data_IF_481418340112
#
_entry.id   IF_481418340112
#
_cell.length_a   1.000
_cell.length_b   1.000
_cell.length_c   1.000
_cell.angle_alpha   90.00
_cell.angle_beta   90.00
_cell.angle_gamma   90.00
#
_symmetry.space_group_name_H-M   'P 1'
#
loop_
_entity.id
_entity.type
_entity.pdbx_description
1 polymer ?
#
# COMPACT_ATOMS: atom_id res chain seq x y z
N UNK A 1 -12.52 -19.34 2.13
CA UNK A 1 -12.30 -18.20 2.78
C UNK A 1 -10.78 -17.93 2.71
N UNK A 2 -10.36 -16.88 1.90
CA UNK A 2 -8.73 -16.78 1.73
C UNK A 2 -8.33 -16.28 3.13
N UNK A 3 -7.21 -16.07 3.58
CA UNK A 3 -6.09 -15.39 4.62
C UNK A 3 -6.46 -13.57 3.68
N UNK A 4 -5.85 -12.99 4.10
CA UNK A 4 -5.43 -11.42 3.70
C UNK A 4 -4.36 -11.17 4.68
N UNK A 5 -3.34 -10.75 3.82
CA UNK A 5 -2.51 -10.28 3.88
C UNK A 5 -2.49 -9.12 3.71
N UNK A 6 -1.80 -7.75 4.75
CA UNK A 6 -2.11 -6.46 4.61
C UNK A 6 -0.44 -5.89 4.52
N UNK A 7 -0.47 -4.99 3.81
CA UNK A 7 0.97 -4.98 3.11
C UNK A 7 1.21 -3.16 3.54
N UNK A 8 2.15 -2.53 4.27
CA UNK A 8 1.86 -1.40 4.66
C UNK A 8 3.29 -0.34 3.73
N UNK A 9 2.30 0.55 3.66
CA UNK A 9 3.46 1.88 3.06
C UNK A 9 5.01 2.16 3.62
N UNK A 10 5.78 2.69 3.08
CA UNK A 10 7.23 3.57 3.40
C UNK A 10 6.52 3.92 5.30
N UNK A 11 7.73 3.27 6.20
CA UNK A 11 7.86 3.98 7.29
C UNK A 11 6.33 3.24 8.15
N UNK A 12 5.64 2.34 7.51
CA UNK A 12 4.41 2.53 8.56
C UNK A 12 4.30 0.90 8.78
N UNK A 13 3.56 0.52 9.91
CA UNK A 13 3.39 -0.47 10.32
C UNK A 13 2.22 -0.83 10.65
N UNK A 14 1.77 -2.09 11.10
CA UNK A 14 0.25 -2.31 11.20
C UNK A 14 -0.78 -1.20 11.70
N UNK A 15 -0.26 -0.56 12.72
CA UNK A 15 -1.20 0.33 13.06
C UNK A 15 -1.89 0.92 12.37
N UNK A 16 -1.89 1.44 11.26
CA UNK A 16 -1.83 1.90 9.71
C UNK A 16 -3.54 1.35 9.65
N UNK A 17 -3.53 -0.26 9.88
CA UNK A 17 -4.47 -1.00 9.19
C UNK A 17 -5.78 -1.66 10.61
N UNK A 18 -5.17 -0.40 12.08
CA UNK A 18 -6.32 -1.29 13.24
C UNK A 18 -7.63 -1.09 12.86
N UNK A 19 -8.40 -0.58 12.04
CA UNK A 19 -9.77 -0.43 11.94
C UNK A 19 -9.99 -1.81 10.86
N UNK A 20 -9.31 -1.64 9.27
CA UNK A 20 -9.39 -2.49 8.84
C UNK A 20 -9.38 -4.13 9.43
N UNK A 21 -8.15 -4.70 10.01
CA UNK A 21 -7.87 -5.52 10.72
C UNK A 21 -9.01 -5.88 11.33
N UNK A 22 -9.84 -5.33 12.23
CA UNK A 22 -11.02 -5.69 12.70
C UNK A 22 -12.60 -5.60 12.37
N UNK A 23 -12.59 -4.85 10.84
CA UNK A 23 -13.10 -5.12 10.24
C UNK A 23 -13.07 -6.41 9.03
N UNK A 24 -12.02 -7.10 8.99
CA UNK A 24 -11.93 -8.20 7.96
C UNK A 24 -11.73 -9.26 9.35
N UNK A 25 -11.03 -9.79 9.97
CA UNK A 25 -11.01 -10.74 11.27
C UNK A 25 -12.41 -11.76 11.24
N UNK A 26 -14.05 -11.23 11.24
CA UNK A 26 -14.47 -11.83 10.94
C UNK A 26 -15.33 -12.72 9.77
N UNK A 27 -14.35 -12.44 9.08
CA UNK A 27 -14.95 -12.58 7.27
C UNK A 27 -12.94 -13.64 6.70
N UNK A 28 -12.11 -13.52 6.77
CA UNK A 28 -11.06 -13.76 6.52
C UNK A 28 -10.54 -15.58 7.52
N UNK A 29 -10.61 -16.16 6.94
CA UNK A 29 -9.91 -17.55 7.60
C UNK A 29 -8.24 -17.12 8.65
N UNK A 30 -7.61 -15.87 8.31
CA UNK A 30 -6.61 -15.39 9.50
C UNK A 30 -6.23 -14.00 8.41
N UNK A 31 -5.91 -12.86 9.27
CA UNK A 31 -5.86 -11.24 8.99
C UNK A 31 -4.42 -11.12 9.12
N UNK A 32 -3.28 -10.83 8.47
CA UNK A 32 -1.96 -10.90 8.83
C UNK A 32 -1.16 -9.76 8.17
N UNK A 33 0.00 -8.89 8.88
CA UNK A 33 0.54 -8.06 8.49
C UNK A 33 1.54 -8.32 7.80
N UNK A 34 1.88 -8.07 6.41
CA UNK A 34 3.70 -8.70 6.63
C UNK A 34 4.43 -7.57 6.58
N UNK A 35 5.51 -6.84 7.16
CA UNK A 35 5.99 -6.02 7.77
C UNK A 35 7.32 -6.18 6.20
N UNK A 36 8.06 -4.69 5.93
CA UNK A 36 8.81 -4.91 5.39
C UNK A 36 10.04 -3.90 5.99
N UNK A 37 10.71 -4.62 6.51
CA UNK A 37 12.20 -3.63 7.45
C UNK A 37 13.85 -3.96 6.55
N UNK A 38 13.97 -4.75 5.91
CA UNK A 38 15.44 -5.29 5.21
C UNK A 38 15.53 -4.93 3.53
N UNK A 39 14.68 -5.36 3.47
CA UNK A 39 14.13 -5.40 1.78
C UNK A 39 14.41 -3.97 1.20
N UNK A 40 15.48 -4.53 -0.54
CA UNK A 40 15.46 -3.11 -0.82
C UNK A 40 15.22 -3.04 -2.03
N UNK A 41 14.18 -3.85 -2.62
CA UNK A 41 13.84 -3.70 -4.15
C UNK A 41 11.95 -4.12 -3.52
N UNK A 42 11.11 -3.59 -4.15
CA UNK A 42 9.87 -4.20 -4.52
C UNK A 42 9.51 -5.45 -4.57
N UNK A 43 10.99 -6.07 -5.53
CA UNK A 43 10.54 -7.51 -5.53
C UNK A 43 11.33 -8.52 -4.66
N UNK A 44 11.98 -7.77 -4.18
CA UNK A 44 12.21 -8.68 -2.94
C UNK A 44 11.12 -8.72 -1.44
N UNK A 45 10.46 -7.49 -1.74
CA UNK A 45 9.34 -7.55 -0.63
C UNK A 45 8.13 -8.60 -1.50
N UNK A 46 8.03 -8.45 -2.57
CA UNK A 46 7.39 -9.28 -3.37
C UNK A 46 7.26 -10.30 -3.08
N UNK A 47 8.67 -10.99 -2.93
CA UNK A 47 8.94 -12.83 -2.92
C UNK A 47 8.69 -13.03 -1.09
N UNK A 48 9.12 -12.12 -0.24
CA UNK A 48 8.76 -11.61 0.92
C UNK A 48 7.38 -12.46 1.54
N UNK A 49 6.26 -11.55 0.34
CA UNK A 49 4.91 -11.68 0.60
C UNK A 49 4.59 -13.06 -0.05
N UNK A 50 5.15 -13.61 -1.16
CA UNK A 50 4.77 -14.64 -1.78
C UNK A 50 5.40 -16.29 -0.80
N UNK A 51 6.14 -15.68 -0.28
CA UNK A 51 6.54 -17.17 1.04
C UNK A 51 5.98 -16.99 1.63
N UNK A 52 5.02 -16.52 2.23
CA UNK A 52 4.08 -16.42 3.10
C UNK A 52 2.85 -17.09 2.86
N UNK A 53 2.12 -17.33 1.42
CA UNK A 53 1.23 -17.86 0.95
C UNK A 53 1.77 -19.49 0.88
N UNK A 54 1.26 -20.48 1.09
CA UNK A 54 1.92 -21.69 0.74
C UNK A 54 1.05 -21.76 -0.50
N UNK A 55 2.23 -23.03 -1.29
CA UNK A 55 2.51 -23.44 -2.60
C UNK A 55 0.72 -24.14 -2.54
N UNK A 56 0.30 -23.90 -3.70
CA UNK A 56 -0.91 -24.09 -4.27
C UNK A 56 -1.96 -23.77 -3.57
N UNK A 57 -1.80 -22.49 -2.75
CA UNK A 57 -3.37 -21.62 -2.01
C UNK A 57 -2.89 -20.53 -2.64
N UNK A 58 -3.80 -19.66 -2.43
CA UNK A 58 -3.73 -17.82 -2.40
C UNK A 58 -4.63 -17.17 -1.58
N UNK A 59 -4.10 -16.05 -1.35
CA UNK A 59 -4.48 -14.87 -0.38
C UNK A 59 -5.09 -13.94 -0.80
N UNK A 60 -6.17 -12.96 -0.45
CA UNK A 60 -6.96 -11.59 -0.57
C UNK A 60 -5.32 -11.30 -0.18
N UNK A 61 -4.80 -9.81 -1.09
CA UNK A 61 -3.62 -8.83 -0.80
C UNK A 61 -4.45 -7.31 -0.97
N UNK A 62 -3.79 -6.84 0.38
CA UNK A 62 -4.30 -5.13 0.21
C UNK A 62 -3.65 -4.03 0.12
N UNK A 63 -2.53 -3.96 -0.11
CA UNK A 63 -1.41 -3.30 -0.32
C UNK A 63 -1.83 -1.31 -0.01
N UNK A 64 -1.30 -0.83 0.61
CA UNK A 64 -1.30 0.67 0.95
C UNK A 64 0.30 1.16 0.84
N UNK A 65 -0.58 2.21 -0.37
CA UNK A 65 1.22 3.36 -0.84
C UNK A 65 2.10 2.12 -1.56
N UNK A 66 3.15 2.04 -0.59
CA UNK A 66 4.08 1.86 -1.13
C UNK A 66 3.68 -0.15 -1.27
N UNK A 67 3.02 -0.56 -0.52
CA UNK A 67 2.64 -1.69 -0.01
C UNK A 67 1.62 -2.63 -1.48
N UNK A 68 0.63 -1.44 -2.25
CA UNK A 68 0.25 -1.66 -3.31
C UNK A 68 1.21 -1.81 -4.74
N UNK A 69 2.16 -1.15 -4.10
CA UNK A 69 3.58 -1.55 -5.48
C UNK A 69 3.86 -2.73 -5.42
N UNK A 70 4.43 -3.19 -4.29
CA UNK A 70 4.44 -4.58 -3.98
C UNK A 70 3.80 -5.42 -3.99
N UNK A 71 2.23 -5.49 -4.12
CA UNK A 71 1.42 -6.51 -4.50
C UNK A 71 1.20 -6.49 -5.81
N UNK A 72 1.62 -5.12 -6.55
CA UNK A 72 1.26 -4.95 -8.36
C UNK A 72 3.04 -6.50 -8.52
N UNK A 73 4.32 -6.07 -7.98
CA UNK A 73 5.09 -6.90 -8.07
C UNK A 73 4.88 -8.19 -8.12
N UNK A 74 4.34 -9.22 -7.09
CA UNK A 74 3.67 -9.87 -6.63
C UNK A 74 2.66 -10.90 -7.73
N UNK A 75 1.76 -9.53 -8.21
CA UNK A 75 0.84 -10.26 -9.17
C UNK A 75 1.40 -10.65 -10.63
N UNK A 76 2.97 -10.07 -10.65
CA UNK A 76 3.93 -10.21 -11.81
C UNK A 76 4.76 -11.09 -11.71
N UNK A 77 5.03 -11.80 -10.23
CA UNK A 77 5.95 -12.91 -9.76
C UNK A 77 5.16 -14.34 -9.45
N UNK A 78 3.91 -14.11 -8.89
CA UNK A 78 3.19 -15.26 -8.76
C UNK A 78 1.54 -15.00 -8.72
N UNK A 79 1.35 -14.80 -10.13
CA UNK A 79 -0.28 -14.64 -10.20
C UNK A 79 -0.80 -15.65 -9.37
N UNK A 80 -0.77 -16.59 -9.69
CA UNK A 80 -1.88 -18.00 -8.99
C UNK A 80 -1.46 -17.77 -7.48
N UNK A 81 -0.62 -16.96 -6.66
CA UNK A 81 -0.96 -16.19 -5.37
C UNK A 81 -2.17 -15.69 -4.94
N UNK A 82 -2.48 -14.40 -5.75
CA UNK A 82 -3.62 -13.78 -5.39
C UNK A 82 -5.02 -14.35 -6.19
N UNK A 83 -5.67 -14.33 -5.03
CA UNK A 83 -7.03 -14.59 -4.85
C UNK A 83 -7.91 -13.42 -5.53
N UNK A 84 -7.32 -12.22 -4.78
CA UNK A 84 -7.94 -10.92 -4.75
C UNK A 84 -6.75 -9.92 -4.60
N UNK A 85 -6.93 -8.69 -4.51
CA UNK A 85 -6.31 -7.54 -4.92
C UNK A 85 -6.90 -6.34 -4.56
N UNK A 86 -6.50 -5.63 -3.61
CA UNK A 86 -6.59 -4.53 -3.16
C UNK A 86 -5.30 -2.91 -3.31
N UNK A 87 -5.44 -2.34 -3.91
CA UNK A 87 -4.46 -0.96 -3.93
C UNK A 87 -5.76 -0.12 -3.50
N UNK A 88 -4.74 0.46 -1.81
CA UNK A 88 -4.93 1.72 -1.34
C UNK A 88 -4.20 2.86 -1.36
N UNK A 89 -4.66 3.96 -1.85
CA UNK A 89 -3.78 5.24 -2.41
C UNK A 89 -2.43 4.70 -2.58
N UNK A 90 -2.45 4.14 -3.92
CA UNK A 90 -1.12 3.06 -4.11
C UNK A 90 -1.21 4.20 -5.78
N UNK A 91 -0.11 3.64 -6.50
CA UNK A 91 0.81 4.16 -7.76
C UNK A 91 1.08 2.80 -8.32
N UNK A 92 1.03 2.62 -9.94
CA UNK A 92 1.79 1.84 -10.62
C UNK A 92 2.82 2.65 -11.50
N UNK A 93 3.37 3.43 -11.10
CA UNK A 93 4.26 3.72 -12.53
C UNK A 93 5.70 3.90 -11.67
N UNK A 94 7.28 3.48 -12.39
CA UNK A 94 8.04 3.79 -11.96
C UNK A 94 8.82 4.82 -11.73
N UNK A 95 9.59 5.29 -10.67
CA UNK A 95 10.00 6.75 -9.86
C UNK A 95 10.61 7.08 -11.13
N UNK A 96 9.97 8.59 -11.09
CA UNK A 96 10.41 9.69 -12.14
C UNK A 96 11.94 10.31 -11.78
N UNK A 97 12.66 10.72 -12.56
CA UNK A 97 13.81 11.03 -12.34
C UNK A 97 13.97 12.02 -11.14
N UNK A 98 13.67 12.92 -11.25
CA UNK A 98 13.38 13.95 -10.60
C UNK A 98 13.24 13.52 -9.24
N UNK A 99 11.77 12.68 -8.81
CA UNK A 99 11.38 12.58 -7.59
C UNK A 99 12.36 11.16 -7.01
N UNK A 100 13.04 10.69 -8.06
CA UNK A 100 14.29 9.58 -7.59
C UNK A 100 15.62 10.42 -6.85
N UNK A 101 16.00 11.40 -7.83
CA UNK A 101 16.95 12.37 -7.31
C UNK A 101 16.80 13.13 -5.79
N UNK A 102 15.38 13.61 -5.23
CA UNK A 102 14.78 14.05 -4.37
C UNK A 102 15.12 13.05 -3.06
N UNK A 103 14.60 12.15 -3.29
CA UNK A 103 14.56 10.79 -2.57
C UNK A 103 15.90 10.48 -2.40
N UNK A 104 16.62 10.36 -3.20
CA UNK A 104 18.47 10.07 -2.70
C UNK A 104 18.91 11.42 -1.88
N UNK A 105 18.46 12.55 -2.34
CA UNK A 105 19.26 14.02 -1.74
C UNK A 105 18.53 13.96 -0.13
N UNK A 106 16.82 13.66 0.24
CA UNK A 106 16.38 13.61 1.56
C UNK A 106 17.38 12.30 1.92
N UNK A 107 17.61 10.96 1.53
CA UNK A 107 18.00 10.21 2.25
C UNK A 107 19.45 10.35 2.83
N UNK A 108 20.00 11.03 1.70
CA UNK A 108 22.14 11.77 2.19
C UNK A 108 21.80 12.77 3.30
N UNK A 109 21.25 13.42 3.19
CA UNK A 109 20.58 14.63 4.62
C UNK A 109 19.68 14.05 6.29
N UNK A 110 19.32 12.86 5.50
CA UNK A 110 19.18 12.18 6.82
C UNK A 110 19.85 11.65 7.96
N UNK A 111 19.34 12.03 8.95
CA UNK A 111 20.60 11.33 10.38
C UNK A 111 19.36 10.39 11.00
N UNK A 112 19.97 9.61 11.73
CA UNK A 112 19.25 9.06 12.94
C UNK A 112 18.21 9.32 13.80
N UNK A 113 19.06 10.35 14.54
CA UNK A 113 18.40 11.67 15.23
C UNK A 113 17.16 12.22 14.79
N UNK A 114 17.22 12.70 13.48
CA UNK A 114 17.07 13.73 12.77
C UNK A 114 15.42 12.83 11.91
N UNK A 115 15.19 11.41 11.82
CA UNK A 115 14.09 11.37 11.05
C UNK A 115 12.39 10.84 11.58
N UNK A 116 12.26 11.45 12.85
CA UNK A 116 11.27 12.04 12.69
C UNK A 116 10.92 13.50 12.58
N UNK A 117 11.99 14.37 12.97
CA UNK A 117 12.00 16.12 12.19
C UNK A 117 11.69 15.37 10.64
N UNK A 118 12.57 14.82 9.93
CA UNK A 118 12.21 14.78 8.76
C UNK A 118 10.61 14.12 7.92
N UNK A 119 10.65 13.30 8.94
CA UNK A 119 9.22 12.96 8.71
C UNK A 119 8.08 14.02 8.72
N UNK A 120 8.12 15.08 9.96
CA UNK A 120 7.20 15.56 10.27
C UNK A 120 7.26 17.32 9.30
N UNK A 121 8.86 17.44 8.91
CA UNK A 121 8.70 18.83 7.74
C UNK A 121 8.28 18.59 6.36
N UNK A 122 8.78 17.31 5.81
CA UNK A 122 8.56 16.64 4.55
C UNK A 122 7.72 15.76 4.01
N UNK A 123 7.35 15.43 4.70
CA UNK A 123 6.47 14.23 4.62
C UNK A 123 4.90 14.40 5.05
N UNK A 124 4.78 14.64 6.48
CA UNK A 124 3.41 15.18 7.04
C UNK A 124 2.89 15.51 6.27
N UNK A 125 3.16 17.03 5.28
CA UNK A 125 2.08 18.17 5.13
C UNK A 125 1.49 17.28 4.08
N UNK A 126 1.77 16.50 3.50
CA UNK A 126 1.59 15.89 2.18
C UNK A 126 0.79 14.22 2.56
N UNK A 127 0.72 14.11 3.53
CA UNK A 127 0.01 12.64 3.82
C UNK A 127 -1.38 12.87 4.47
N UNK A 128 -1.11 13.94 5.38
CA UNK A 128 -3.10 13.92 5.94
C UNK A 128 -3.64 15.58 5.63
N UNK A 129 -5.34 15.26 4.93
CA UNK A 129 -5.66 16.22 4.09
C UNK A 129 -6.09 16.95 5.54
N UNK A 130 -6.83 17.02 6.74
CA UNK A 130 -6.24 17.09 7.83
C UNK A 130 -5.37 16.87 8.96
N UNK A 131 -4.82 17.87 9.40
CA UNK A 131 -3.92 17.88 10.51
C UNK A 131 -4.49 17.49 12.01
N UNK A 132 -4.96 16.12 12.33
CA UNK A 132 -5.18 15.13 13.25
C UNK A 132 -3.78 15.23 13.95
N UNK A 133 -3.69 15.93 15.64
CA UNK A 133 -2.93 15.30 16.39
C UNK A 133 -2.52 13.74 16.60
N UNK A 134 -3.89 13.04 16.53
CA UNK A 134 -3.87 11.38 16.78
C UNK A 134 -2.82 10.96 16.03
N UNK A 135 -3.00 11.17 14.54
CA UNK A 135 -2.54 10.90 13.23
C UNK A 135 -1.45 11.28 13.20
N UNK A 136 -1.24 12.43 13.71
CA UNK A 136 0.54 12.55 13.36
C UNK A 136 1.22 11.95 14.23
N UNK A 137 0.88 11.73 15.53
CA UNK A 137 1.21 10.51 16.64
C UNK A 137 1.78 9.63 15.97
N UNK A 138 0.75 8.81 15.95
CA UNK A 138 0.53 7.62 15.10
C UNK A 138 2.49 7.42 14.16
N UNK A 139 1.98 8.37 13.19
CA UNK A 139 3.06 8.41 11.80
C UNK A 139 4.28 8.62 12.47
N UNK A 140 4.64 9.25 13.18
CA UNK A 140 6.17 9.78 13.76
C UNK A 140 6.79 8.53 14.89
N UNK A 141 5.38 7.78 15.24
CA UNK A 141 5.99 6.99 16.51
C UNK A 141 6.09 5.70 15.58
N UNK A 142 5.57 5.35 14.26
CA UNK A 142 5.57 4.07 13.34
C UNK A 142 7.31 4.30 12.81
N UNK A 143 7.23 5.66 12.22
CA UNK A 143 8.96 5.89 12.08
C UNK A 143 9.87 5.65 12.75
N UNK A 144 9.79 6.33 14.67
CA UNK A 144 10.56 6.00 15.14
C UNK A 144 10.88 4.36 15.40
N UNK A 145 9.69 3.70 15.60
CA UNK A 145 10.05 2.17 15.85
C UNK A 145 10.46 1.53 14.36
N UNK A 146 10.47 1.89 13.16
CA UNK A 146 10.89 1.05 12.01
C UNK A 146 11.96 2.03 11.97
N UNK A 147 12.40 3.03 12.71
CA UNK A 147 14.40 3.31 12.53
C UNK A 147 14.85 4.20 10.75
N UNK A 148 15.61 4.26 10.81
CA UNK A 148 17.00 5.08 9.72
C UNK A 148 17.11 3.61 8.54
N UNK A 149 17.63 2.78 9.31
CA UNK A 149 17.68 1.70 8.40
C UNK A 149 16.50 1.09 7.18
N UNK A 150 15.25 1.30 8.16
CA UNK A 150 14.23 0.21 7.21
C UNK A 150 13.89 1.67 6.33
N UNK A 151 14.03 2.87 7.07
CA UNK A 151 13.54 4.09 6.02
C UNK A 151 15.28 4.46 4.24
N UNK A 152 15.62 3.83 4.74
CA UNK A 152 17.02 3.71 3.82
C UNK A 152 16.86 2.71 3.00
N UNK A 153 15.86 1.01 3.41
CA UNK A 153 16.19 0.45 2.48
C UNK A 153 14.98 0.59 1.58
N UNK A 154 13.83 0.90 2.25
CA UNK A 154 12.30 1.52 1.89
C UNK A 154 12.65 2.34 0.51
N UNK A 155 13.13 3.52 1.15
CA UNK A 155 13.45 4.27 -0.33
C UNK A 155 14.61 4.06 -1.12
N UNK A 156 15.33 3.41 -1.10
CA UNK A 156 16.07 2.44 -2.03
C UNK A 156 15.18 1.35 -3.03
N UNK A 157 14.08 1.12 -2.44
CA UNK A 157 13.45 0.00 -3.36
C UNK A 157 12.06 0.95 -3.80
N UNK A 158 12.03 2.48 -3.62
CA UNK A 158 10.72 2.70 -4.29
C UNK A 158 11.74 3.81 -5.24
N UNK A 159 13.04 3.99 -5.30
CA UNK A 159 14.11 4.99 -6.19
C UNK A 159 13.84 4.00 -6.91
N UNK A 160 14.21 2.78 -7.31
CA UNK A 160 14.67 1.79 -8.73
C UNK A 160 13.01 1.04 -9.10
N UNK A 161 12.29 1.29 -8.53
CA UNK A 161 10.73 0.63 -8.80
C UNK A 161 10.50 0.15 -10.29
N UNK A 162 10.44 -0.12 -11.17
CA UNK A 162 9.97 -0.18 -12.42
C UNK A 162 8.56 -0.20 -12.47
N UNK A 163 7.76 0.22 -13.44
CA UNK A 163 6.75 0.51 -14.18
C UNK A 163 5.65 -0.42 -14.70
N UNK A 164 4.42 -0.57 -13.42
CA UNK A 164 3.50 -2.05 -13.08
C UNK A 164 2.58 -2.11 -14.06
N UNK A 165 2.49 -0.95 -15.15
CA UNK A 165 1.10 -1.30 -16.18
C UNK A 165 0.66 -2.21 -16.76
N UNK A 166 2.06 -2.73 -16.93
CA UNK A 166 1.84 -4.37 -17.84
C UNK A 166 1.11 -5.51 -16.66
N UNK A 167 1.70 -5.27 -15.18
CA UNK A 167 1.00 -6.49 -14.38
C UNK A 167 -0.37 -6.01 -14.14
N UNK A 168 -0.77 -4.63 -14.29
CA UNK A 168 -2.22 -4.36 -13.88
C UNK A 168 -3.04 -4.65 -15.19
N UNK A 169 -2.79 -4.44 -16.38
CA UNK A 169 -3.15 -5.18 -17.54
C UNK A 169 -3.43 -6.70 -17.49
N UNK A 170 -2.56 -7.04 -16.73
CA UNK A 170 -2.42 -8.87 -16.43
C UNK A 170 -3.26 -9.66 -15.25
N UNK A 171 -3.78 -8.53 -14.70
CA UNK A 171 -4.74 -9.04 -13.36
C UNK A 171 -5.80 -9.44 -13.78
N UNK A 172 -6.17 -10.75 -14.18
CA UNK A 172 -7.35 -11.58 -13.23
C UNK A 172 -7.84 -12.23 -12.74
N UNK A 173 -7.70 -11.37 -11.60
CA UNK A 173 -8.43 -10.79 -10.11
C UNK A 173 -10.04 -10.16 -9.66
N UNK A 174 -10.21 -10.21 -8.61
CA UNK A 174 -11.50 -9.63 -8.36
C UNK A 174 -10.29 -8.24 -8.20
N UNK A 175 -10.43 -6.88 -8.12
CA UNK A 175 -9.67 -5.67 -7.41
C UNK A 175 -10.17 -4.63 -6.95
N UNK A 176 -9.46 -4.19 -5.84
CA UNK A 176 -9.97 -2.93 -4.92
C UNK A 176 -9.25 -1.88 -5.47
N UNK A 177 -9.35 -0.78 -6.48
CA UNK A 177 -8.69 0.83 -6.33
C UNK A 177 -8.81 1.52 -5.90
N UNK A 178 -8.56 2.53 -4.55
CA UNK A 178 -9.21 3.00 -3.86
C UNK A 178 -7.87 4.03 -3.18
N UNK A 179 -8.94 5.40 -3.59
CA UNK A 179 -7.99 6.48 -3.92
C UNK A 179 -8.62 7.49 -2.86
N UNK A 180 -7.97 8.95 -2.59
CA UNK A 180 -8.90 10.16 -2.21
C UNK A 180 -8.75 11.08 -2.62
N UNK A 181 -9.42 12.11 -2.97
CA UNK A 181 -9.39 13.58 -3.53
C UNK A 181 -8.45 14.58 -3.31
N UNK A 182 -8.08 13.92 -2.34
CA UNK A 182 -6.65 15.39 -1.48
C UNK A 182 -5.40 14.55 -1.71
N UNK A 183 -5.37 13.55 -2.53
CA UNK A 183 -3.66 12.74 -1.83
C UNK A 183 -2.92 13.00 -3.05
N UNK A 184 -1.58 14.30 -2.88
CA UNK A 184 -0.84 14.46 -3.70
C UNK A 184 0.03 13.57 -3.81
N UNK A 185 0.40 12.75 -3.55
CA UNK A 185 1.36 11.42 -3.57
C UNK A 185 1.25 10.53 -4.82
N UNK A 186 -0.32 10.05 -4.28
CA UNK A 186 -1.36 8.79 -5.57
C UNK A 186 -2.36 9.96 -6.10
N UNK A 187 -2.36 10.69 -6.91
CA UNK A 187 -3.22 11.83 -7.39
C UNK A 187 -4.85 10.83 -8.11
N UNK A 188 -5.83 11.43 -7.93
CA UNK A 188 -6.85 10.81 -8.57
C UNK A 188 -6.78 10.36 -9.69
N UNK A 189 -5.77 11.30 -10.85
CA UNK A 189 -5.13 11.01 -12.34
C UNK A 189 -5.33 9.64 -12.37
N UNK A 190 -4.09 9.06 -11.28
CA UNK A 190 -3.12 7.86 -11.28
C UNK A 190 -4.13 6.81 -10.70
N UNK A 191 -4.73 6.92 -9.76
CA UNK A 191 -6.60 5.80 -9.87
C UNK A 191 -7.09 5.52 -10.81
N UNK A 192 -7.44 6.56 -11.18
CA UNK A 192 -8.36 6.38 -12.66
C UNK A 192 -7.93 5.67 -13.76
N UNK A 193 -6.55 5.91 -13.89
CA UNK A 193 -5.69 5.11 -14.68
C UNK A 193 -5.47 3.96 -14.26
N UNK A 194 -5.03 3.34 -13.18
CA UNK A 194 -4.68 2.32 -12.82
C UNK A 194 -6.35 1.06 -12.81
N UNK A 195 -7.54 1.74 -13.04
CA UNK A 195 -8.88 1.19 -13.01
C UNK A 195 -9.02 1.35 -14.61
N UNK A 196 -9.02 2.00 -15.45
CA UNK A 196 -8.38 1.78 -17.18
C UNK A 196 -7.79 0.76 -17.17
N UNK A 197 -6.56 0.53 -16.58
CA UNK A 197 -6.09 -0.70 -16.82
C UNK A 197 -6.86 -2.27 -16.35
N UNK A 198 -6.98 -2.06 -15.23
CA UNK A 198 -7.22 -3.36 -14.12
C UNK A 198 -8.33 -3.37 -14.87
N UNK A 199 -8.79 -4.50 -16.07
CA UNK A 199 -10.23 -4.88 -16.57
C UNK A 199 -11.45 -5.47 -14.99
N UNK A 200 -10.53 -5.77 -14.31
CA UNK A 200 -11.72 -6.62 -12.96
C UNK A 200 -11.70 -6.11 -11.86
N UNK A 201 -11.56 -4.12 -12.30
CA UNK A 201 -11.54 -3.60 -10.58
C UNK A 201 -12.88 -2.83 -10.49
N UNK A 202 -12.99 -2.31 -9.41
CA UNK A 202 -13.88 -1.30 -8.75
C UNK A 202 -13.17 -0.54 -8.06
N UNK A 203 -13.79 0.79 -8.37
CA UNK A 203 -12.94 2.20 -8.44
C UNK A 203 -13.71 3.18 -7.28
N UNK A 204 -12.73 3.30 -5.85
CA UNK A 204 -13.54 4.11 -4.67
C UNK A 204 -12.68 4.92 -4.38
N UNK A 205 -13.27 6.55 -4.47
CA UNK A 205 -12.78 7.70 -4.34
C UNK A 205 -13.51 8.17 -3.05
N UNK A 206 -12.16 8.86 -2.30
CA UNK A 206 -13.21 9.41 -0.77
C UNK A 206 -12.42 10.89 -1.20
N UNK A 207 -13.73 11.25 -0.69
CA UNK A 207 -13.73 13.32 -0.46
C UNK A 207 -13.07 13.78 0.69
N UNK A 208 -12.84 14.77 1.00
CA UNK A 208 -12.28 15.21 2.18
C UNK A 208 -11.07 13.99 2.48
N UNK A 209 -10.21 13.68 1.85
CA UNK A 209 -9.34 12.57 2.86
C UNK A 209 -7.76 12.59 1.99
N UNK A 210 -6.72 13.15 2.27
CA UNK A 210 -5.29 12.68 2.07
C UNK A 210 -4.97 11.52 1.21
N UNK A 211 -3.63 11.09 1.99
CA UNK A 211 -3.25 10.22 1.79
C UNK A 211 -3.09 8.97 2.43
N UNK A 212 -3.28 9.28 3.97
CA UNK A 212 -3.69 8.38 4.90
C UNK A 212 -4.89 7.85 4.93
N UNK A 213 -5.95 7.50 3.73
CA UNK A 213 -7.28 7.03 3.95
C UNK A 213 -7.27 6.31 4.85
N UNK A 214 -6.58 4.98 5.37
CA UNK A 214 -7.00 4.83 6.59
C UNK A 214 -6.79 4.71 7.86
N UNK A 215 -6.36 5.69 8.10
CA UNK A 215 -6.39 6.75 8.97
C UNK A 215 -8.00 7.94 9.09
N UNK A 216 -7.81 8.89 8.14
CA UNK A 216 -8.48 9.36 7.75
C UNK A 216 -10.18 9.50 7.47
N UNK A 217 -10.54 8.18 6.93
CA UNK A 217 -11.92 7.13 6.14
C UNK A 217 -11.92 6.51 7.05
N UNK A 218 -11.14 5.82 8.46
CA UNK A 218 -11.69 4.36 8.79
C UNK A 218 -12.51 3.21 8.10
N UNK A 219 -13.74 4.10 8.55
CA UNK A 219 -14.82 3.20 8.41
C UNK A 219 -14.94 2.59 6.75
N UNK A 220 -14.91 4.28 6.12
CA UNK A 220 -15.29 4.14 4.36
C UNK A 220 -14.54 2.76 3.58
N UNK A 221 -12.98 3.19 4.57
CA UNK A 221 -12.04 2.26 3.73
C UNK A 221 -12.39 0.61 4.51
N UNK A 222 -12.69 0.81 5.67
CA UNK A 222 -13.51 -0.81 6.12
C UNK A 222 -14.32 -1.49 5.20
N UNK A 223 -15.42 -0.38 4.74
CA UNK A 223 -16.79 -1.37 3.92
C UNK A 223 -16.21 -0.84 2.83
N UNK A 224 -15.60 -0.60 2.25
CA UNK A 224 -14.99 -0.50 1.19
C UNK A 224 -14.50 -1.96 1.01
N UNK A 225 -13.07 -2.67 1.55
CA UNK A 225 -12.54 -3.79 1.58
C UNK A 225 -13.26 -4.75 2.37
N UNK A 226 -14.60 -5.05 2.99
CA UNK A 226 -15.84 -5.90 2.63
C UNK A 226 -16.15 -6.04 2.35
N UNK A 227 -16.76 -5.21 1.38
CA UNK A 227 -17.36 -5.20 0.36
C UNK A 227 -16.31 -6.18 -0.72
N UNK A 228 -14.93 -5.84 -1.25
CA UNK A 228 -14.45 -6.47 -1.81
C UNK A 228 -13.92 -7.96 -1.39
N UNK A 229 -13.36 -8.00 -0.36
CA UNK A 229 -13.56 -9.05 0.10
C UNK A 229 -14.78 -10.44 -0.11
N UNK A 230 -15.91 -9.71 0.10
CA UNK A 230 -17.43 -10.40 0.00
C UNK A 230 -17.48 -10.96 -1.52
N UNK A 231 -17.44 -10.14 -1.98
CA UNK A 231 -17.78 -10.01 -4.10
C UNK A 231 -17.47 -11.57 -4.47
N UNK A 232 -18.24 -12.06 -5.12
CA UNK A 232 -18.33 -13.15 -5.68
C UNK A 232 -17.10 -13.54 -6.96
N UNK A 233 -16.68 -13.82 -7.26
CA UNK A 233 -16.04 -14.01 -8.57
C UNK A 233 -16.54 -14.20 -9.37
N UNK A 234 -17.00 -12.95 -10.45
CA UNK A 234 -17.52 -13.10 -12.00
C UNK A 234 -16.90 -14.83 -12.39
N UNK A 235 -17.05 -15.58 -12.41
CA UNK A 235 -16.56 -16.98 -13.46
C UNK A 235 -16.34 -17.98 -12.42
N UNK A 236 -17.43 -18.20 -11.73
CA UNK A 236 -17.97 -19.54 -10.98
C UNK A 236 -19.67 -19.91 -11.58
N UNK A 237 -19.82 -20.00 -12.66
CA UNK A 237 -20.39 -20.33 -12.75
C UNK A 237 -20.63 -21.82 -13.88
#
# INVERSE_FOLDING_TARGET
MHPVLLLPGTLCTGAIFEHQIKALEPLASRVEVVQFRRERSIEEMAATVAQRIPTGTSAAIAGFSMGGMVALALARQAPEKIARLALLNSNHHGDRVERRALRLNQLAAATESDLPGLIERDYLPRYLHRQAPGHRTLILDMARELGMDCFRAQTAALADRPDASVSLRALDCPTLILGATDDPLCPPPVQLEMHRLAAHSDLVMLGDCGHFSTLERPEAVSDAMRSWYLEKNLGSE
#
